data_IF_663818393238
#
_entry.id   IF_663818393238
#
_cell.length_a   1.000
_cell.length_b   1.000
_cell.length_c   1.000
_cell.angle_alpha   90.00
_cell.angle_beta   90.00
_cell.angle_gamma   90.00
#
_symmetry.space_group_name_H-M   'P 1'
#
loop_
_entity.id
_entity.type
_entity.pdbx_description
1 polymer ?
#
# COMPACT_ATOMS: atom_id res chain seq x y z
N UNK A 1 -1.72 -4.62 2.73
CA UNK A 1 -2.03 -3.42 3.55
C UNK A 1 -0.75 -2.73 3.27
N UNK A 2 -1.13 -1.79 3.31
CA UNK A 2 -0.39 -0.30 2.84
C UNK A 2 0.15 0.99 4.05
N UNK A 3 0.79 1.41 3.99
CA UNK A 3 0.81 2.85 4.56
C UNK A 3 2.07 3.28 4.22
N UNK A 4 2.03 4.58 3.61
CA UNK A 4 3.08 5.23 3.41
C UNK A 4 2.72 7.05 4.39
N UNK A 5 3.62 8.27 3.90
CA UNK A 5 3.53 9.20 4.54
C UNK A 5 3.36 10.33 3.10
N UNK A 6 2.47 11.17 2.73
CA UNK A 6 2.61 12.41 1.77
C UNK A 6 2.23 13.53 1.98
N UNK A 7 2.76 14.50 1.97
CA UNK A 7 2.56 15.73 2.97
C UNK A 7 2.46 15.91 4.08
N UNK A 8 3.07 14.91 4.95
CA UNK A 8 3.03 15.17 6.55
C UNK A 8 1.82 14.06 6.99
N UNK A 9 0.81 13.80 6.29
CA UNK A 9 -0.15 12.60 6.55
C UNK A 9 -0.11 11.61 6.26
N UNK A 10 -0.86 10.92 7.36
CA UNK A 10 -0.59 9.32 6.31
C UNK A 10 -1.35 8.78 5.75
N UNK A 11 -1.43 8.13 4.90
CA UNK A 11 -2.09 7.28 3.78
C UNK A 11 -2.35 5.61 4.33
N UNK A 12 -3.02 5.47 4.23
CA UNK A 12 -3.55 3.93 4.65
C UNK A 12 -4.46 3.26 3.19
N UNK A 13 -3.93 2.26 2.79
CA UNK A 13 -4.94 1.42 1.90
C UNK A 13 -4.21 -0.22 2.18
N UNK A 14 -5.66 -0.92 1.89
CA UNK A 14 -5.32 -2.41 0.87
C UNK A 14 -5.48 -2.67 -0.70
N UNK A 15 -3.89 -3.34 -0.95
CA UNK A 15 -3.26 -3.52 -2.06
C UNK A 15 -4.03 -4.86 -2.22
N UNK A 16 -4.85 -4.97 -3.55
CA UNK A 16 -5.15 -6.83 -3.94
C UNK A 16 -3.58 -6.58 -5.04
N UNK A 17 -2.52 -7.51 -4.94
CA UNK A 17 -1.52 -8.14 -5.51
C UNK A 17 -1.50 -9.03 -6.24
N UNK A 18 -1.52 -9.00 -7.85
CA UNK A 18 -1.82 -10.13 -8.50
C UNK A 18 -0.59 -10.16 -9.15
N UNK A 19 0.19 -11.52 -9.25
CA UNK A 19 1.54 -12.46 -9.65
C UNK A 19 1.44 -12.04 -11.32
N UNK A 20 1.75 -11.95 -12.39
CA UNK A 20 1.88 -12.04 -13.30
C UNK A 20 2.64 -13.08 -14.61
N UNK A 21 3.04 -13.43 -15.37
CA UNK A 21 4.13 -13.65 -16.13
C UNK A 21 5.42 -12.71 -16.04
N UNK A 22 4.72 -11.70 -16.41
CA UNK A 22 5.72 -10.06 -16.65
C UNK A 22 5.90 -9.41 -15.43
N UNK A 23 5.80 -9.84 -14.04
CA UNK A 23 5.86 -9.15 -12.74
C UNK A 23 4.31 -9.26 -11.94
N UNK A 24 4.52 -8.40 -11.21
CA UNK A 24 3.48 -7.75 -10.44
C UNK A 24 2.57 -6.37 -10.81
N UNK A 25 0.76 -6.98 -10.48
CA UNK A 25 0.33 -5.58 -10.75
C UNK A 25 -0.27 -5.10 -9.44
N UNK A 26 -0.95 -4.23 -8.80
CA UNK A 26 -1.69 -4.06 -7.92
C UNK A 26 -2.41 -2.89 -7.92
N UNK A 27 -3.36 -3.09 -7.20
CA UNK A 27 -4.47 -2.01 -7.37
C UNK A 27 -4.90 -1.92 -5.88
N UNK A 28 -5.23 -0.74 -5.24
CA UNK A 28 -5.26 -0.26 -3.75
C UNK A 28 -6.73 0.08 -3.54
N UNK A 29 -8.05 -0.17 -4.23
CA UNK A 29 -9.41 -0.19 -4.30
C UNK A 29 -10.16 -1.49 -4.93
N UNK A 30 -11.24 -1.99 -3.88
CA UNK A 30 -11.46 -1.82 -2.92
C UNK A 30 -10.84 -2.56 -1.62
N UNK A 31 -11.36 -2.30 -0.38
CA UNK A 31 -11.78 -0.66 0.01
C UNK A 31 -11.02 0.48 -0.54
N UNK A 32 -12.10 1.44 -0.12
CA UNK A 32 -11.55 3.00 -0.54
C UNK A 32 -10.12 3.31 0.16
N UNK A 33 -9.54 3.90 -0.26
CA UNK A 33 -8.03 3.67 0.82
C UNK A 33 -8.06 5.82 1.50
N UNK A 34 -8.10 5.45 2.25
CA UNK A 34 -7.95 6.66 3.22
C UNK A 34 -6.56 7.46 3.65
N UNK A 35 -6.70 9.03 3.21
CA UNK A 35 -5.75 9.56 3.87
C UNK A 35 -5.95 10.54 5.67
N UNK A 36 -5.45 10.96 6.26
CA UNK A 36 -5.63 11.92 7.41
C UNK A 36 -6.01 12.90 6.86
N UNK A 37 -6.84 13.61 8.00
CA UNK A 37 -7.34 14.64 7.82
C UNK A 37 -8.47 14.62 6.60
N UNK A 38 -8.18 14.13 5.58
CA UNK A 38 -9.16 13.96 3.33
C UNK A 38 -9.96 12.86 4.00
N UNK A 39 -11.06 13.76 3.00
CA UNK A 39 -12.62 13.31 2.09
C UNK A 39 -11.72 11.38 2.01
N UNK A 40 -10.82 11.53 1.06
CA UNK A 40 -10.56 10.78 0.07
C UNK A 40 -8.83 9.90 -0.05
N UNK A 41 -8.73 8.93 0.33
CA UNK A 41 -6.93 8.83 -0.28
C UNK A 41 -6.64 8.66 -1.62
N UNK A 42 -5.43 8.14 -1.47
CA UNK A 42 -5.00 7.72 -3.21
C UNK A 42 -4.82 6.60 -3.66
N UNK A 43 -6.32 6.22 -4.85
CA UNK A 43 -6.42 5.54 -5.48
C UNK A 43 -5.58 5.03 -6.36
N UNK A 44 -4.48 3.74 -6.40
CA UNK A 44 -3.52 4.03 -7.57
C UNK A 44 -3.67 2.60 -8.21
N UNK A 45 -3.15 2.36 -9.24
CA UNK A 45 -2.79 1.19 -10.36
C UNK A 45 -1.16 1.09 -10.03
N UNK A 46 -0.47 -0.01 -9.47
CA UNK A 46 0.73 -0.26 -9.93
C UNK A 46 1.24 -1.38 -10.86
N UNK A 47 2.09 -0.98 -11.78
CA UNK A 47 2.94 -2.35 -12.09
C UNK A 47 4.44 -2.35 -12.04
N UNK A 48 4.87 -3.39 -11.33
CA UNK A 48 6.06 -3.68 -11.37
C UNK A 48 6.63 -4.72 -11.74
N UNK A 49 7.86 -5.45 -11.63
CA UNK A 49 9.02 -6.45 -12.32
C UNK A 49 9.51 -6.45 -10.85
N UNK A 50 9.81 -7.97 -10.89
CA UNK A 50 10.96 -8.19 -9.46
C UNK A 50 12.31 -8.35 -10.70
N UNK A 51 13.20 -7.83 -9.85
CA UNK A 51 14.37 -8.09 -9.82
C UNK A 51 15.36 -8.08 -8.58
N UNK A 52 15.79 -9.60 -9.13
CA UNK A 52 16.85 -9.90 -8.00
C UNK A 52 15.43 -10.64 -6.65
N UNK A 53 15.95 -9.76 -5.34
CA UNK A 53 15.17 -9.69 -4.38
C UNK A 53 13.71 -8.23 -4.26
N UNK A 54 13.99 -7.77 -5.27
CA UNK A 54 13.15 -6.29 -5.53
C UNK A 54 12.34 -6.22 -6.15
N UNK A 55 11.20 -5.43 -5.67
CA UNK A 55 9.93 -5.08 -6.58
C UNK A 55 10.42 -3.76 -7.03
N UNK A 56 10.49 -3.22 -8.58
CA UNK A 56 10.82 -2.31 -8.83
C UNK A 56 9.73 -2.09 -10.18
N UNK A 57 8.97 -0.79 -10.02
CA UNK A 57 8.03 -0.09 -10.73
C UNK A 57 7.39 1.07 -10.70
N UNK A 58 6.37 1.00 -11.87
CA UNK A 58 5.59 2.52 -11.57
C UNK A 58 4.29 2.22 -10.67
N UNK A 59 3.74 3.40 -10.56
CA UNK A 59 2.35 3.38 -10.08
C UNK A 59 1.92 4.61 -10.40
N UNK A 60 0.34 4.93 -10.79
CA UNK A 60 -0.08 5.73 -11.06
C UNK A 60 -1.49 6.14 -10.28
N UNK A 61 -1.83 7.32 -9.61
CA UNK A 61 -3.36 7.88 -9.28
C UNK A 61 -4.13 7.75 -10.39
N UNK A 62 -4.82 7.03 -10.03
CA UNK A 62 -7.01 6.98 -10.50
C UNK A 62 -7.65 7.94 -10.65
N UNK A 63 -7.88 9.05 -9.36
CA UNK A 63 -8.48 10.17 -9.13
C UNK A 63 -7.99 11.37 -9.79
N UNK A 64 -6.13 11.31 -9.99
CA UNK A 64 -5.35 12.15 -10.45
C UNK A 64 -4.48 11.86 -11.20
N UNK A 65 -4.39 12.17 -12.50
CA UNK A 65 -3.34 11.12 -13.47
C UNK A 65 -1.99 11.93 -13.27
N UNK A 66 -2.01 13.24 -13.01
CA UNK A 66 -0.59 13.96 -12.64
C UNK A 66 0.13 13.61 -11.55
N UNK A 67 -0.52 12.60 -10.41
CA UNK A 67 0.00 12.17 -9.18
C UNK A 67 0.51 10.46 -9.57
N UNK A 68 2.12 10.52 -9.99
CA UNK A 68 1.93 8.81 -10.49
C UNK A 68 3.96 9.24 -9.64
N UNK A 69 4.07 8.10 -9.95
CA UNK A 69 6.05 8.19 -9.54
C UNK A 69 6.33 6.44 -9.56
N UNK A 70 7.36 5.94 -9.16
CA UNK A 70 8.06 4.97 -8.86
C UNK A 70 7.87 4.45 -7.65
N UNK A 71 8.19 2.82 -7.56
CA UNK A 71 8.12 2.04 -6.14
C UNK A 71 9.78 1.24 -6.31
N UNK A 72 10.47 1.10 -5.56
CA UNK A 72 11.50 0.25 -5.38
C UNK A 72 11.64 -0.59 -4.04
N UNK A 73 11.11 -1.78 -3.59
CA UNK A 73 11.15 -2.61 -2.19
C UNK A 73 11.88 -3.52 -2.19
N UNK A 74 12.30 -4.01 -1.14
CA UNK A 74 13.07 -5.21 -1.41
C UNK A 74 12.11 -6.23 -0.97
N UNK A 75 12.38 -7.35 -0.94
CA UNK A 75 11.68 -8.58 -0.51
C UNK A 75 11.90 -8.89 0.81
N UNK A 76 11.16 -9.54 2.01
CA UNK A 76 12.27 -9.56 3.02
C UNK A 76 12.02 -11.48 3.05
N UNK A 77 12.69 -12.06 3.29
CA UNK A 77 12.71 -13.48 3.67
C UNK A 77 11.84 -13.71 4.91
N UNK A 78 10.54 -14.82 4.50
CA UNK A 78 9.46 -15.19 5.57
C UNK A 78 8.10 -14.38 4.84
N UNK A 79 7.99 -13.56 3.52
CA UNK A 79 7.57 -13.03 2.59
C UNK A 79 5.65 -12.50 3.63
N UNK A 80 6.37 -11.62 4.66
CA UNK A 80 5.19 -10.90 5.23
C UNK A 80 4.89 -9.93 5.11
N UNK A 81 6.53 -9.28 4.34
CA UNK A 81 5.92 -7.89 4.31
C UNK A 81 7.23 -7.23 3.70
N UNK A 82 6.94 -6.34 3.09
CA UNK A 82 8.07 -5.31 1.33
C UNK A 82 8.30 -4.17 2.01
N UNK A 83 9.27 -3.48 2.17
CA UNK A 83 9.61 -2.06 2.07
C UNK A 83 11.02 -1.45 1.63
N UNK A 84 10.68 -0.48 0.91
CA UNK A 84 11.77 0.78 0.38
C UNK A 84 11.13 1.58 0.24
N UNK A 85 11.22 2.30 -0.90
CA UNK A 85 10.93 3.76 -1.09
C UNK A 85 9.99 3.77 -2.41
N UNK A 86 9.23 4.99 -2.23
CA UNK A 86 8.52 5.37 -3.83
C UNK A 86 9.00 6.68 -3.89
N UNK A 87 9.01 7.26 -5.43
CA UNK A 87 8.70 8.47 -5.20
C UNK A 87 7.55 8.89 -6.02
N UNK A 88 7.38 10.48 -6.11
CA UNK A 88 6.02 10.79 -6.78
C UNK A 88 6.21 12.06 -7.07
N UNK A 89 5.61 12.29 -8.44
CA UNK A 89 5.70 13.48 -9.18
C UNK A 89 4.73 14.16 -8.82
N UNK A 90 4.97 15.56 -7.96
CA UNK A 90 4.02 16.33 -7.08
C UNK A 90 3.78 17.62 -8.35
N UNK A 91 4.64 18.24 -8.65
CA UNK A 91 4.49 19.16 -9.76
C UNK A 91 5.61 18.88 -11.01
N UNK A 92 5.43 19.31 -12.07
CA UNK A 92 6.43 19.65 -12.96
C UNK A 92 7.87 19.87 -12.84
N UNK A 93 7.97 20.24 -11.82
CA UNK A 93 9.39 20.55 -10.90
C UNK A 93 9.84 20.08 -9.95
N UNK A 94 8.92 19.23 -9.37
CA UNK A 94 9.07 18.69 -7.63
C UNK A 94 8.53 17.12 -7.78
N UNK A 95 9.96 16.88 -7.38
CA UNK A 95 9.82 15.01 -6.75
C UNK A 95 10.00 14.66 -5.56
N UNK A 96 9.06 14.13 -4.71
CA UNK A 96 9.11 13.41 -3.41
C UNK A 96 9.66 12.46 -3.78
N UNK A 97 10.23 12.15 -2.44
CA UNK A 97 10.52 10.38 -2.40
C UNK A 97 10.56 10.01 -0.32
N UNK A 98 9.37 9.03 -0.62
CA UNK A 98 9.32 8.58 1.08
C UNK A 98 9.14 6.90 0.85
N UNK A 99 9.01 6.34 2.36
CA UNK A 99 9.11 5.09 2.58
C UNK A 99 7.89 4.79 2.12
N UNK A 100 7.87 3.48 1.41
CA UNK A 100 6.48 3.09 1.27
C UNK A 100 6.69 1.21 1.64
N UNK A 101 5.58 1.01 2.72
CA UNK A 101 5.69 -0.96 3.34
C UNK A 101 4.45 -1.19 3.18
N UNK A 102 4.30 -2.56 2.63
CA UNK A 102 3.75 -3.03 2.07
C UNK A 102 3.85 -4.54 3.34
N UNK A 103 2.35 -4.72 3.87
CA UNK A 103 2.39 -5.80 4.85
C UNK A 103 0.80 -6.81 4.37
N UNK A 104 1.53 -8.06 4.28
CA UNK A 104 0.47 -8.77 4.02
C UNK A 104 -0.52 -9.63 4.72
N UNK A 105 -2.16 -9.01 4.36
CA UNK A 105 -3.20 -9.72 5.04
C UNK A 105 -3.46 -11.21 4.77
N UNK A 106 -3.78 -11.71 5.92
CA UNK A 106 -4.24 -13.00 6.16
C UNK A 106 -5.32 -13.40 4.92
N UNK A 107 -4.96 -14.35 4.35
CA UNK A 107 -6.16 -14.56 2.80
C UNK A 107 -7.35 -15.12 3.49
N UNK A 108 -7.04 -15.61 4.62
CA UNK A 108 -8.31 -16.64 4.98
C UNK A 108 -9.17 -15.60 5.70
N UNK A 109 -8.54 -14.61 6.26
CA UNK A 109 -9.67 -13.53 7.12
C UNK A 109 -10.29 -12.49 6.44
N UNK A 110 -9.67 -12.55 5.24
CA UNK A 110 -10.82 -11.83 3.73
C UNK A 110 -11.17 -12.48 3.15
N UNK A 111 -11.35 -13.54 3.00
CA UNK A 111 -12.55 -14.65 2.68
C UNK A 111 -13.79 -14.59 2.61
N UNK A 112 -14.37 -14.30 1.64
CA UNK A 112 -15.79 -14.23 1.61
C UNK A 112 -16.10 -12.52 2.23
N UNK A 113 -15.58 -11.48 2.25
CA UNK A 113 -15.71 -10.24 2.88
C UNK A 113 -15.69 -9.14 1.82
N UNK A 114 -16.95 -8.79 1.49
CA UNK A 114 -17.04 -7.80 0.23
C UNK A 114 -16.50 -6.39 0.83
N UNK A 115 -15.01 -6.03 0.30
CA UNK A 115 -14.48 -5.23 0.35
C UNK A 115 -14.63 -3.83 0.27
N UNK A 116 -15.71 -4.06 -0.52
CA UNK A 116 -16.08 -2.78 -1.09
C UNK A 116 -17.58 -2.37 -0.01
N UNK A 117 -17.29 -2.66 0.98
CA UNK A 117 -18.37 -2.29 1.99
C UNK A 117 -17.30 -2.00 3.65
N UNK A 118 -16.78 -2.49 3.39
CA UNK A 118 -15.60 -2.59 4.32
C UNK A 118 -14.53 -1.32 4.36
N UNK A 119 -14.34 -0.33 5.48
CA UNK A 119 -13.44 0.76 6.18
C UNK A 119 -12.52 0.46 7.18
N UNK A 120 -11.33 1.17 6.24
CA UNK A 120 -10.03 1.03 6.96
C UNK A 120 -9.89 1.52 8.09
N UNK A 121 -9.16 1.41 9.21
CA UNK A 121 -8.95 1.62 10.61
C UNK A 121 -8.35 3.59 10.05
N UNK A 122 -8.66 4.66 11.35
CA UNK A 122 -7.68 5.29 10.58
C UNK A 122 -6.40 5.57 10.37
N UNK A 123 -5.82 6.13 9.24
CA UNK A 123 -4.45 5.77 8.68
C UNK A 123 -3.18 6.04 9.53
N UNK A 124 -3.19 6.86 10.53
CA UNK A 124 -2.22 7.34 11.38
C UNK A 124 -1.68 6.21 12.22
N UNK A 125 -3.29 5.38 12.85
CA UNK A 125 -2.66 4.10 13.82
C UNK A 125 -2.44 2.64 12.84
N UNK A 126 -2.88 2.71 11.66
CA UNK A 126 -2.59 1.69 10.87
C UNK A 126 -1.15 1.79 10.67
N UNK A 127 -0.36 3.32 10.30
CA UNK A 127 0.76 3.32 9.91
C UNK A 127 1.69 3.02 11.35
N UNK A 128 1.49 3.21 12.51
CA UNK A 128 2.04 2.88 13.34
C UNK A 128 1.99 1.32 13.77
N UNK A 129 1.06 0.56 13.47
CA UNK A 129 0.90 -0.64 13.75
C UNK A 129 1.88 -0.87 12.53
N UNK A 130 2.01 -0.65 11.54
CA UNK A 130 2.73 -1.28 10.01
C UNK A 130 4.07 -0.61 10.47
N UNK A 131 4.77 0.21 11.18
CA UNK A 131 6.17 1.01 11.54
C UNK A 131 6.62 -0.21 12.66
N UNK A 132 5.96 -0.59 13.40
CA UNK A 132 6.55 -1.34 14.76
C UNK A 132 6.59 -3.00 14.31
N UNK A 133 6.28 -3.17 12.95
CA UNK A 133 6.91 -4.45 12.52
C UNK A 133 7.62 -5.00 12.22
N UNK A 134 8.06 -6.42 12.70
CA UNK A 134 9.71 -6.52 12.17
C UNK A 134 9.19 -7.96 11.26
N UNK A 135 10.36 -8.25 9.99
CA UNK A 135 10.58 -9.46 9.29
C UNK A 135 9.33 -11.02 9.59
N UNK A 136 9.61 -10.74 11.28
CA UNK A 136 9.15 -12.02 11.99
C UNK A 136 8.08 -11.96 12.46
N UNK A 137 7.50 -10.93 11.97
CA UNK A 137 5.74 -10.77 12.41
C UNK A 137 5.13 -11.43 11.22
N UNK A 138 3.91 -12.02 11.63
CA UNK A 138 2.91 -12.87 10.52
C UNK A 138 2.43 -12.10 9.97
N UNK A 139 1.35 -12.64 9.04
CA UNK A 139 0.34 -12.00 8.15
C UNK A 139 -0.49 -11.10 9.06
N UNK A 140 -1.39 -9.96 8.84
CA UNK A 140 -2.40 -9.41 9.40
C UNK A 140 -3.36 -9.71 8.83
N UNK A 141 -4.41 -10.07 10.17
CA UNK A 141 -5.89 -9.88 10.17
C UNK A 141 -6.67 -8.82 9.09
N UNK A 142 -7.75 -9.22 8.52
CA UNK A 142 -8.36 -8.04 8.09
C UNK A 142 -9.13 -7.28 9.12
N UNK A 143 -9.37 -7.65 9.81
CA UNK A 143 -10.19 -7.02 11.59
C UNK A 143 -8.99 -6.19 11.95
N UNK A 144 -7.99 -6.31 11.94
CA UNK A 144 -6.94 -5.20 12.89
C UNK A 144 -7.02 -3.97 11.80
N UNK A 145 -7.25 -3.56 10.78
CA UNK A 145 -6.94 -3.00 9.79
C UNK A 145 -8.39 -2.42 8.75
N UNK A 146 -9.40 -2.28 9.55
CA UNK A 146 -10.44 -2.04 9.35
C UNK A 146 -11.16 -1.65 10.95
N UNK A 147 -12.23 -0.58 10.64
CA UNK A 147 -12.73 -0.28 11.78
C UNK A 147 -13.55 -1.31 11.89
N UNK A 148 -14.35 -1.78 13.56
CA UNK A 148 -14.88 -2.80 14.08
C UNK A 148 -16.05 -1.68 13.79
N UNK A 149 -17.00 -2.78 13.04
CA UNK A 149 -18.71 -2.67 12.50
C UNK A 149 -19.32 -2.93 14.24
#
# INVERSE_FOLDING_TARGET
MTSYVVDGLHHADLSQVDVTKGGVTATNYPPSPRLEERERGYANDIEAEVFGRHIIGKWRNVNDRYFYGSIHLAVLPGETSMEGYYTAVLTDTEVASERWRWARVESGSAAGVDLTTVKLAEPKMIFEMLRDRTRFDGSIPLAQVTEHS
#
